data_IF_715260599331
#
_entry.id   IF_715260599331
#
_cell.length_a   1.000
_cell.length_b   1.000
_cell.length_c   1.000
_cell.angle_alpha   90.00
_cell.angle_beta   90.00
_cell.angle_gamma   90.00
#
_symmetry.space_group_name_H-M   'P 1'
#
loop_
_entity.id
_entity.type
_entity.pdbx_description
1 polymer ?
#
# COMPACT_ATOMS: atom_id res chain seq x y z
N UNK A 1 -1.51 -15.84 -0.25
CA UNK A 1 -2.21 -14.78 -1.51
C UNK A 1 -1.19 -14.81 -2.91
N UNK A 2 -1.03 -14.24 -3.66
CA UNK A 2 -0.23 -13.14 -4.34
C UNK A 2 -0.27 -12.22 -4.29
N UNK A 3 0.68 -11.27 -3.80
CA UNK A 3 0.45 -10.07 -3.02
C UNK A 3 0.33 -8.88 -4.40
N UNK A 4 -0.38 -7.96 -3.85
CA UNK A 4 -0.85 -6.59 -4.47
C UNK A 4 0.86 -6.21 -4.72
N UNK A 5 0.42 -5.61 -6.08
CA UNK A 5 1.68 -4.39 -7.30
C UNK A 5 1.30 -2.86 -6.25
N UNK A 6 2.53 -2.12 -5.89
CA UNK A 6 2.94 -0.88 -5.44
C UNK A 6 3.69 -0.16 -5.55
N UNK A 7 3.55 0.88 -5.91
CA UNK A 7 4.77 1.71 -6.05
C UNK A 7 5.30 2.22 -4.55
N UNK A 8 6.81 2.07 -4.35
CA UNK A 8 6.94 2.77 -3.08
C UNK A 8 7.89 3.84 -2.81
N UNK A 9 7.71 5.30 -2.30
CA UNK A 9 8.56 6.35 -2.55
C UNK A 9 9.14 6.32 -1.16
N UNK A 10 9.78 7.52 -1.45
CA UNK A 10 10.18 8.17 0.04
C UNK A 10 11.24 7.06 0.50
N UNK A 11 11.85 7.99 2.04
CA UNK A 11 12.61 7.39 2.81
C UNK A 11 11.92 6.05 3.84
N UNK A 12 12.67 5.03 3.84
CA UNK A 12 12.04 3.95 4.59
C UNK A 12 11.31 4.10 6.51
N UNK A 13 12.24 4.99 7.16
CA UNK A 13 12.28 5.68 8.22
C UNK A 13 11.23 6.58 8.44
N UNK A 14 10.92 7.13 7.30
CA UNK A 14 9.92 8.13 7.30
C UNK A 14 8.32 7.52 7.80
N UNK A 15 7.64 8.58 8.40
CA UNK A 15 6.10 8.09 8.44
C UNK A 15 5.46 7.80 7.25
N UNK A 16 4.69 7.22 7.07
CA UNK A 16 3.77 6.12 5.72
C UNK A 16 2.41 5.86 6.03
N UNK A 17 2.58 6.88 4.41
CA UNK A 17 1.30 6.98 3.79
C UNK A 17 0.89 6.17 2.80
N UNK A 18 -0.31 5.15 3.19
CA UNK A 18 -0.78 4.04 2.38
C UNK A 18 -1.72 4.74 1.20
N UNK A 19 -1.27 4.78 0.24
CA UNK A 19 -2.65 5.64 -0.96
C UNK A 19 -3.24 4.15 -1.54
N UNK A 20 -4.68 4.58 -1.85
CA UNK A 20 -5.77 4.05 -2.13
C UNK A 20 -6.46 4.65 -3.27
N UNK A 21 -6.42 3.96 -5.15
CA UNK A 21 -7.19 4.68 -5.76
C UNK A 21 -8.54 4.59 -5.81
N UNK A 22 -9.75 5.34 -6.31
CA UNK A 22 -10.62 5.12 -6.49
C UNK A 22 -11.13 4.41 -7.90
N UNK A 23 -12.46 3.38 -8.31
CA UNK A 23 -12.68 2.29 -9.49
C UNK A 23 -12.51 3.34 -10.27
N UNK A 24 -11.98 2.11 -11.41
CA UNK A 24 -11.44 2.59 -12.39
C UNK A 24 -9.85 3.41 -12.86
N UNK A 25 -9.39 3.39 -11.42
CA UNK A 25 -8.02 3.81 -11.51
C UNK A 25 -6.72 2.67 -11.18
N UNK A 26 -5.51 3.38 -10.92
CA UNK A 26 -4.41 2.81 -10.75
C UNK A 26 -3.41 3.12 -9.84
N UNK A 27 -2.40 2.87 -9.05
CA UNK A 27 -1.51 3.79 -7.94
C UNK A 27 -1.07 4.39 -8.93
N UNK A 28 -0.72 4.13 -10.17
CA UNK A 28 -0.01 5.43 -11.34
C UNK A 28 -0.86 6.45 -11.55
N UNK A 29 -2.48 6.45 -11.43
CA UNK A 29 -3.21 7.79 -11.24
C UNK A 29 -3.06 8.36 -9.69
N UNK A 30 -2.26 8.13 -8.88
CA UNK A 30 -1.69 9.03 -7.85
C UNK A 30 -0.36 9.87 -7.92
N UNK A 31 0.28 9.53 -9.06
CA UNK A 31 1.83 10.43 -9.21
C UNK A 31 2.14 11.22 -8.95
N UNK A 32 0.75 12.55 -8.77
CA UNK A 32 0.97 13.86 -8.50
C UNK A 32 0.96 13.89 -6.58
N UNK A 33 0.09 12.98 -6.15
CA UNK A 33 -0.03 12.94 -5.01
C UNK A 33 1.19 12.29 -4.27
N UNK A 34 1.89 11.19 -4.93
CA UNK A 34 2.97 10.44 -4.40
C UNK A 34 3.71 11.62 -4.28
N UNK A 35 4.15 12.48 -5.64
CA UNK A 35 4.96 13.46 -5.22
C UNK A 35 5.15 14.55 -4.36
N UNK A 36 3.95 14.65 -4.44
CA UNK A 36 3.58 15.84 -3.10
C UNK A 36 3.93 15.42 -2.13
N UNK A 37 3.64 14.33 -1.08
CA UNK A 37 3.74 14.11 -0.39
C UNK A 37 5.34 13.11 0.07
N UNK A 38 6.16 12.83 -1.13
CA UNK A 38 7.39 12.74 -0.68
C UNK A 38 8.30 13.63 -0.79
N UNK A 39 7.88 14.86 -1.45
CA UNK A 39 8.74 15.99 -1.38
C UNK A 39 8.61 16.67 0.47
N UNK A 40 7.64 16.05 0.86
CA UNK A 40 6.96 16.38 2.56
C UNK A 40 7.77 15.59 3.24
N UNK A 41 8.67 14.46 3.00
CA UNK A 41 9.32 13.51 3.92
C UNK A 41 8.61 12.53 4.17
N UNK A 42 7.14 12.40 3.63
CA UNK A 42 6.51 10.94 3.67
C UNK A 42 7.31 9.72 2.94
N UNK A 43 7.09 8.66 3.30
CA UNK A 43 7.26 7.55 2.86
C UNK A 43 5.36 7.18 2.12
N UNK A 44 5.58 7.36 0.51
CA UNK A 44 4.26 6.76 0.24
C UNK A 44 4.34 5.50 -0.28
N UNK A 45 3.08 4.74 -0.19
CA UNK A 45 3.19 3.57 -1.06
C UNK A 45 1.76 3.35 -1.61
N UNK A 46 1.44 3.71 -2.71
CA UNK A 46 0.59 3.55 -3.05
C UNK A 46 -0.18 2.16 -3.68
N UNK A 47 -0.92 1.85 -3.51
CA UNK A 47 -1.38 0.12 -4.06
C UNK A 47 -2.53 0.07 -4.81
N UNK A 48 -2.17 -1.04 -5.93
CA UNK A 48 -2.87 -1.49 -6.93
C UNK A 48 -3.97 -2.12 -6.48
N UNK A 49 -4.90 -1.85 -6.34
CA UNK A 49 -6.29 -2.64 -5.78
C UNK A 49 -6.36 -3.74 -6.90
N UNK A 50 -6.64 -5.16 -6.15
CA UNK A 50 -7.00 -6.92 -6.61
C UNK A 50 -7.78 -5.93 -8.32
N UNK A 51 -7.79 -6.68 -9.38
CA UNK A 51 -8.33 -6.18 -10.53
C UNK A 51 -7.70 -4.92 -11.41
N UNK A 52 -6.84 -4.38 -10.87
CA UNK A 52 -6.33 -3.20 -11.62
C UNK A 52 -4.93 -3.20 -11.70
N UNK A 53 -4.36 -2.06 -12.05
CA UNK A 53 -2.62 -1.86 -12.66
C UNK A 53 -2.55 -3.37 -12.60
N UNK A 54 -0.96 -3.38 -12.14
CA UNK A 54 -0.30 -4.52 -11.86
C UNK A 54 -0.60 -5.90 -11.10
N UNK A 55 -1.46 -5.38 -10.35
CA UNK A 55 -1.91 -6.67 -9.31
C UNK A 55 -2.67 -7.87 -9.92
N UNK A 56 -2.76 -8.74 -9.27
CA UNK A 56 -3.52 -9.48 -9.96
C UNK A 56 -5.10 -9.82 -9.92
N UNK A 57 -5.26 -10.33 -11.29
CA UNK A 57 -6.99 -10.21 -11.89
C UNK A 57 -7.83 -10.66 -10.90
N UNK A 58 -8.82 -10.77 -10.71
CA UNK A 58 -10.23 -11.20 -10.21
C UNK A 58 -10.54 -12.49 -10.21
N UNK A 59 -10.50 -13.23 -9.79
CA UNK A 59 -11.32 -15.02 -10.24
C UNK A 59 -12.93 -14.39 -9.86
N UNK A 60 -13.98 -15.60 -10.33
CA UNK A 60 -15.22 -15.58 -10.03
C UNK A 60 -15.66 -15.59 -8.66
N UNK A 61 -15.07 -16.29 -7.74
CA UNK A 61 -15.11 -16.90 -6.33
C UNK A 61 -14.75 -15.44 -5.67
N UNK A 62 -13.89 -14.82 -6.12
CA UNK A 62 -12.86 -13.54 -5.03
C UNK A 62 -14.21 -12.27 -5.59
N UNK A 63 -14.58 -12.53 -6.50
CA UNK A 63 -15.39 -11.16 -7.25
C UNK A 63 -16.70 -11.10 -6.70
N UNK A 64 -17.26 -12.56 -6.12
CA UNK A 64 -18.42 -12.60 -5.42
C UNK A 64 -18.27 -11.75 -4.10
N UNK A 65 -17.17 -12.12 -3.51
CA UNK A 65 -16.65 -11.04 -2.13
C UNK A 65 -15.82 -9.78 -2.29
N UNK A 66 -16.02 -9.36 -3.55
CA UNK A 66 -15.29 -8.33 -3.63
C UNK A 66 -15.00 -7.41 -2.73
N UNK A 67 -15.49 -6.66 -1.49
CA UNK A 67 -15.93 -6.05 -0.79
C UNK A 67 -14.42 -6.62 0.45
N UNK A 68 -14.85 -8.30 0.77
CA UNK A 68 -14.38 -8.49 1.63
C UNK A 68 -12.78 -8.92 1.16
N UNK A 69 -12.39 -9.18 0.08
CA UNK A 69 -11.17 -9.73 -0.34
C UNK A 69 -10.45 -7.99 -0.80
N UNK A 70 -11.43 -6.93 -1.11
CA UNK A 70 -10.25 -5.26 -0.93
C UNK A 70 -9.59 -5.55 0.19
N UNK A 71 -10.61 -5.58 1.60
CA UNK A 71 -10.41 -5.38 3.05
C UNK A 71 -9.81 -6.53 3.43
N UNK A 72 -9.44 -7.88 2.99
CA UNK A 72 -8.44 -8.60 3.19
C UNK A 72 -6.79 -8.31 2.88
N UNK A 73 -6.99 -8.02 1.63
CA UNK A 73 -5.48 -7.66 0.65
C UNK A 73 -5.25 -6.04 1.01
N UNK A 74 -6.03 -5.57 1.76
CA UNK A 74 -5.07 -4.17 2.28
C UNK A 74 -4.72 -4.72 3.66
N UNK A 75 -5.52 -5.22 4.27
CA UNK A 75 -4.73 -5.93 6.04
C UNK A 75 -3.57 -6.53 5.52
N UNK A 76 -3.49 -7.50 4.76
CA UNK A 76 -2.08 -8.03 4.16
C UNK A 76 -1.36 -7.18 3.87
N UNK A 77 -1.38 -6.17 3.17
CA UNK A 77 -0.55 -4.98 2.82
C UNK A 77 -0.05 -4.61 4.63
N UNK A 78 -0.99 -4.22 5.21
CA UNK A 78 -0.25 -3.17 6.71
C UNK A 78 0.34 -4.44 7.34
N UNK A 79 -0.10 -5.64 7.50
CA UNK A 79 0.77 -6.63 7.65
C UNK A 79 1.84 -6.38 7.94
N UNK A 80 2.22 -6.56 6.37
CA UNK A 80 3.62 -6.94 5.55
C UNK A 80 4.84 -5.59 6.10
N UNK A 81 3.88 -4.49 5.89
CA UNK A 81 4.48 -2.86 6.50
C UNK A 81 4.83 -3.05 8.21
N UNK A 82 4.25 -3.74 9.11
CA UNK A 82 4.12 -3.70 9.99
C UNK A 82 5.40 -4.77 10.46
N UNK A 83 5.47 -5.91 9.79
CA UNK A 83 6.62 -6.56 9.98
C UNK A 83 7.97 -6.20 9.81
N UNK A 84 7.81 -5.50 8.11
CA UNK A 84 8.97 -5.07 8.01
C UNK A 84 9.67 -3.91 8.78
N UNK A 85 8.38 -3.27 10.05
CA UNK A 85 9.17 -2.21 10.65
C UNK A 85 9.52 -2.73 12.27
N UNK A 86 8.79 -3.92 12.58
CA UNK A 86 9.32 -4.72 13.41
C UNK A 86 10.88 -5.62 12.81
N UNK A 87 10.86 -5.53 11.62
CA UNK A 87 12.46 -5.92 11.18
C UNK A 87 13.72 -4.95 11.66
N UNK A 88 13.07 -3.92 11.15
CA UNK A 88 13.65 -2.48 11.29
C UNK A 88 13.99 -2.14 12.78
N UNK A 89 13.07 -2.34 13.69
CA UNK A 89 13.40 -2.39 14.94
C UNK A 89 14.45 -3.49 15.79
N UNK A 90 14.77 -4.57 15.16
CA UNK A 90 15.44 -6.00 15.52
C UNK A 90 16.42 -5.41 15.03
N UNK A 91 16.95 -4.60 14.06
CA UNK A 91 18.38 -4.34 13.42
C UNK A 91 18.59 -2.61 13.56
N UNK A 92 18.19 -2.27 15.48
CA UNK A 92 18.39 -0.82 15.45
C UNK A 92 18.03 0.57 14.69
N UNK A 93 17.22 0.25 13.97
CA UNK A 93 17.07 1.13 12.89
C UNK A 93 15.95 1.89 13.50
N UNK A 94 15.81 3.31 12.85
CA UNK A 94 14.94 4.05 13.22
C UNK A 94 13.07 3.41 12.31
N UNK A 95 11.88 3.30 13.58
CA UNK A 95 10.76 2.33 12.94
C UNK A 95 9.87 3.58 12.87
N UNK A 96 8.97 4.15 11.67
CA UNK A 96 7.98 5.22 12.01
C UNK A 96 6.49 4.76 12.69
N UNK A 97 5.81 5.46 12.87
CA UNK A 97 4.15 5.19 13.82
C UNK A 97 3.83 4.37 12.58
N UNK A 98 2.78 3.63 12.44
CA UNK A 98 1.67 2.91 12.25
C UNK A 98 1.09 3.87 11.33
N UNK A 99 1.33 3.57 9.67
CA UNK A 99 1.11 3.93 8.43
C UNK A 99 -0.66 4.44 8.54
N UNK A 100 -0.03 5.14 7.68
CA UNK A 100 -1.87 6.39 7.75
C UNK A 100 -2.84 6.00 6.51
N UNK A 101 -3.60 5.42 5.87
CA UNK A 101 -4.22 4.93 4.89
C UNK A 101 -5.24 6.17 4.71
N UNK A 102 -5.14 5.90 3.11
CA UNK A 102 -5.95 7.49 2.49
C UNK A 102 -6.88 6.88 1.26
N UNK A 103 -8.15 6.99 0.81
CA UNK A 103 -8.72 6.43 0.12
C UNK A 103 -10.01 7.08 -0.09
#
# INVERSE_FOLDING_TARGET
MTPLSRIVSGPDGAPTLVLLHGITGSAVSLAEAIDHWVERGYRVVAVDARGHGLSPRWTQARLERAGEVLVEDLIDVLEELATASRGRAALGLPTPPAPVVIG
#
